data_IF_236663627391
#
_entry.id   IF_236663627391
#
_cell.length_a   1.000
_cell.length_b   1.000
_cell.length_c   1.000
_cell.angle_alpha   90.00
_cell.angle_beta   90.00
_cell.angle_gamma   90.00
#
_symmetry.space_group_name_H-M   'P 1'
#
loop_
_entity.id
_entity.type
_entity.pdbx_description
1 polymer ?
#
# COMPACT_ATOMS: atom_id res chain seq x y z
N UNK A 1 -6.09 13.66 -2.75
CA UNK A 1 -6.54 12.39 -2.81
C UNK A 1 -5.58 11.27 -1.75
N UNK A 2 -5.63 10.56 -1.05
CA UNK A 2 -4.30 9.60 -0.75
C UNK A 2 -5.21 8.21 -0.51
N UNK A 3 -4.13 7.19 -1.27
CA UNK A 3 -4.73 6.12 -1.27
C UNK A 3 -3.71 4.98 -0.35
N UNK A 4 -4.57 4.06 0.27
CA UNK A 4 -3.33 3.40 1.49
C UNK A 4 -3.82 2.02 0.85
N UNK A 5 -3.03 0.84 1.23
CA UNK A 5 -3.29 -0.64 1.51
C UNK A 5 -4.17 -0.80 2.41
N UNK A 6 -4.33 -2.01 2.97
CA UNK A 6 -4.51 -2.44 4.38
C UNK A 6 -4.64 -3.77 4.37
N UNK A 7 -5.39 -4.24 5.12
CA UNK A 7 -5.48 -6.10 5.52
C UNK A 7 -6.24 -6.63 4.02
N UNK A 8 -5.47 -7.83 3.63
CA UNK A 8 -5.84 -8.86 2.26
C UNK A 8 -5.01 -10.42 3.14
N UNK A 9 -5.83 -11.29 3.40
CA UNK A 9 -5.58 -12.08 3.66
C UNK A 9 -5.30 -13.50 2.73
N UNK A 10 -5.48 -13.43 1.16
CA UNK A 10 -4.69 -14.24 0.29
C UNK A 10 -3.57 -13.39 -0.82
N UNK A 11 -2.60 -13.17 -0.71
CA UNK A 11 -1.63 -12.54 -0.94
C UNK A 11 -1.62 -12.47 -2.59
N UNK A 12 -2.07 -13.32 -3.26
CA UNK A 12 -2.38 -13.06 -4.70
C UNK A 12 -3.48 -12.75 -5.28
N UNK A 13 -4.54 -12.04 -4.51
CA UNK A 13 -6.06 -11.50 -5.05
C UNK A 13 -5.37 -9.81 -4.81
N UNK A 14 -4.73 -9.68 -3.46
CA UNK A 14 -3.98 -8.75 -2.99
C UNK A 14 -3.56 -7.90 -3.93
N UNK A 15 -2.54 -8.48 -4.79
CA UNK A 15 -1.70 -8.12 -5.53
C UNK A 15 -2.26 -7.66 -6.79
N UNK A 16 -3.34 -8.49 -7.31
CA UNK A 16 -3.79 -8.03 -8.03
C UNK A 16 -5.13 -6.83 -8.26
N UNK A 17 -5.47 -6.72 -7.37
CA UNK A 17 -6.07 -5.62 -6.74
C UNK A 17 -5.65 -4.54 -6.74
N UNK A 18 -4.71 -4.28 -5.92
CA UNK A 18 -3.57 -3.16 -5.97
C UNK A 18 -3.22 -2.54 -7.18
N UNK A 19 -2.77 -4.01 -7.86
CA UNK A 19 -2.25 -3.39 -9.73
C UNK A 19 -3.71 -2.93 -10.16
N UNK A 20 -4.66 -3.42 -10.17
CA UNK A 20 -5.89 -2.77 -10.81
C UNK A 20 -6.19 -1.43 -10.27
N UNK A 21 -6.09 -1.20 -8.69
CA UNK A 21 -6.63 -0.15 -8.13
C UNK A 21 -5.73 1.44 -8.84
N UNK A 22 -4.39 0.73 -8.80
CA UNK A 22 -3.13 1.14 -9.37
C UNK A 22 -3.06 2.10 -10.69
N UNK A 23 -3.97 0.67 -11.66
CA UNK A 23 -4.57 1.70 -12.96
C UNK A 23 -5.07 2.36 -12.81
N UNK A 24 -6.36 2.02 -12.60
CA UNK A 24 -7.57 3.58 -12.31
C UNK A 24 -7.38 4.63 -11.65
N UNK A 25 -6.31 4.66 -10.83
CA UNK A 25 -5.91 5.97 -10.08
C UNK A 25 -5.08 6.69 -11.30
N UNK A 26 -4.66 6.09 -12.13
CA UNK A 26 -3.63 6.41 -13.76
C UNK A 26 -4.35 6.67 -14.82
N UNK A 27 -5.73 5.90 -14.76
CA UNK A 27 -6.36 6.16 -15.65
C UNK A 27 -5.90 4.96 -16.87
N UNK A 28 -5.14 3.92 -16.70
CA UNK A 28 -4.59 3.32 -17.61
C UNK A 28 -5.36 1.64 -17.74
N UNK A 29 -5.76 1.46 -19.22
CA UNK A 29 -6.25 0.20 -19.31
C UNK A 29 -4.76 -1.10 -19.26
N UNK A 30 -5.62 -2.00 -18.42
CA UNK A 30 -4.32 -3.04 -18.27
C UNK A 30 -5.13 -4.39 -19.08
N UNK A 31 -4.20 -4.78 -19.64
CA UNK A 31 -4.73 -6.76 -20.17
C UNK A 31 -4.79 -7.32 -19.39
N UNK A 32 -5.71 -8.43 -19.39
CA UNK A 32 -6.23 -9.38 -18.89
C UNK A 32 -5.28 -10.19 -18.42
N UNK A 33 -4.16 -11.17 -18.90
CA UNK A 33 -2.97 -11.80 -19.09
C UNK A 33 -1.98 -11.13 -18.28
N UNK A 34 -1.23 -11.64 -17.37
CA UNK A 34 -0.26 -11.37 -16.54
C UNK A 34 0.80 -11.28 -17.66
N UNK A 35 1.75 -10.28 -17.61
CA UNK A 35 3.36 -10.72 -18.20
C UNK A 35 3.99 -11.42 -17.69
N UNK A 36 4.80 -12.60 -18.07
CA UNK A 36 5.32 -14.16 -18.45
C UNK A 36 6.55 -13.43 -17.73
N UNK A 37 7.15 -12.03 -17.62
CA UNK A 37 8.40 -11.59 -17.20
C UNK A 37 8.16 -11.55 -15.70
N UNK A 38 7.52 -11.24 -14.99
CA UNK A 38 7.31 -11.36 -13.82
C UNK A 38 7.86 -12.16 -12.82
N UNK A 39 9.02 -11.79 -11.61
CA UNK A 39 9.38 -13.07 -11.26
C UNK A 39 8.62 -13.78 -10.03
N UNK A 40 7.95 -13.65 -10.23
CA UNK A 40 6.44 -13.99 -8.83
C UNK A 40 4.91 -14.45 -10.26
N UNK A 41 5.27 -14.43 -10.95
CA UNK A 41 4.24 -15.14 -12.21
C UNK A 41 3.56 -16.86 -11.72
N UNK A 42 4.49 -17.64 -11.40
CA UNK A 42 4.08 -18.92 -10.73
C UNK A 42 2.90 -19.25 -9.70
N UNK A 43 3.02 -17.86 -9.06
CA UNK A 43 1.85 -17.67 -8.00
C UNK A 43 0.36 -17.99 -8.36
N UNK A 44 0.45 -17.22 -9.45
CA UNK A 44 -1.00 -16.78 -10.43
C UNK A 44 -1.59 -17.94 -11.20
N UNK A 45 -0.93 -19.46 -11.01
CA UNK A 45 -1.67 -20.45 -11.65
C UNK A 45 -2.68 -20.89 -10.78
N UNK A 46 -3.55 -21.09 -11.62
CA UNK A 46 -3.52 -21.37 -13.65
C UNK A 46 -3.82 -20.52 -14.31
N UNK A 47 -4.92 -19.80 -13.51
CA UNK A 47 -5.28 -19.09 -14.26
C UNK A 47 -4.39 -17.54 -15.48
N UNK A 48 -3.25 -17.60 -14.56
CA UNK A 48 -1.99 -16.15 -14.69
C UNK A 48 -2.90 -14.94 -15.61
N UNK A 49 -4.05 -14.76 -14.65
CA UNK A 49 -5.19 -14.03 -15.18
C UNK A 49 -4.96 -12.68 -14.33
N UNK A 50 -5.16 -11.12 -14.22
CA UNK A 50 -5.27 -10.09 -13.83
C UNK A 50 -6.67 -10.57 -12.89
N UNK A 51 -7.88 -11.00 -13.66
CA UNK A 51 -9.47 -11.45 -13.31
C UNK A 51 -9.26 -12.49 -13.19
N UNK A 52 -9.17 -13.04 -12.01
CA UNK A 52 -9.18 -14.64 -11.26
C UNK A 52 -10.64 -15.04 -11.43
N UNK A 53 -11.33 -16.05 -11.77
CA UNK A 53 -12.69 -16.41 -11.44
C UNK A 53 -12.10 -16.90 -9.71
N UNK A 54 -13.24 -15.74 -9.45
CA UNK A 54 -13.82 -16.12 -7.83
C UNK A 54 -14.57 -17.26 -7.26
N UNK A 55 -14.60 -18.51 -7.77
CA UNK A 55 -15.59 -19.66 -7.87
C UNK A 55 -16.11 -20.05 -6.51
N UNK A 56 -16.35 -18.83 -5.57
CA UNK A 56 -17.29 -19.15 -4.50
C UNK A 56 -18.94 -18.90 -4.31
N UNK A 57 -20.05 -20.04 -4.74
CA UNK A 57 -21.29 -19.25 -4.15
C UNK A 57 -21.18 -19.18 -2.97
N UNK A 58 -20.98 -17.79 -2.37
CA UNK A 58 -21.18 -17.68 -0.83
C UNK A 58 -22.13 -16.73 -1.02
N UNK A 59 -23.50 -17.33 -0.39
CA UNK A 59 -24.96 -17.30 -0.28
C UNK A 59 -25.13 -15.30 0.03
N UNK A 60 -25.28 -14.50 -0.78
CA UNK A 60 -25.83 -13.21 -0.35
C UNK A 60 -26.63 -13.09 0.67
N UNK A 61 -26.05 -12.46 1.54
CA UNK A 61 -27.01 -12.15 3.19
C UNK A 61 -27.89 -10.50 3.03
N UNK A 62 -27.11 -10.03 2.07
CA UNK A 62 -27.39 -8.88 2.34
C UNK A 62 -28.44 -8.43 1.30
N UNK A 63 -29.86 -8.59 2.24
CA UNK A 63 -30.96 -8.69 1.71
C UNK A 63 -31.40 -6.29 1.26
N UNK A 64 -32.02 -6.27 -0.14
CA UNK A 64 -32.14 -4.95 -0.58
C UNK A 64 -32.64 -4.23 0.34
N UNK A 65 -33.97 -4.63 1.00
CA UNK A 65 -34.24 -4.03 2.29
C UNK A 65 -33.80 -3.34 3.96
N UNK A 66 -32.87 -4.43 3.93
CA UNK A 66 -31.34 -4.25 4.83
C UNK A 66 -30.52 -2.72 4.41
N UNK A 67 -30.07 -3.32 2.96
CA UNK A 67 -29.17 -1.92 2.72
C UNK A 67 -29.98 -0.99 2.68
N UNK A 68 -31.07 -0.43 2.30
CA UNK A 68 -32.34 0.71 2.29
C UNK A 68 -32.19 1.38 3.39
N UNK A 69 -32.45 0.33 5.06
CA UNK A 69 -32.38 0.82 5.88
C UNK A 69 -31.14 1.36 6.76
N UNK A 70 -30.38 0.82 6.55
CA UNK A 70 -28.57 1.36 6.30
C UNK A 70 -28.53 3.00 6.01
N UNK A 71 -28.56 2.39 4.99
CA UNK A 71 -28.26 3.65 3.88
C UNK A 71 -29.60 5.05 4.47
N UNK A 72 -30.39 5.08 4.61
CA UNK A 72 -31.62 5.69 5.16
C UNK A 72 -30.92 6.62 6.66
N UNK A 73 -30.73 5.37 7.44
CA UNK A 73 -30.43 5.84 8.97
C UNK A 73 -29.03 6.80 8.24
N UNK A 74 -27.63 6.36 7.92
CA UNK A 74 -26.25 7.12 7.58
C UNK A 74 -27.27 8.17 7.24
N UNK A 75 -27.63 8.89 6.28
CA UNK A 75 -28.07 9.87 5.49
C UNK A 75 -28.42 10.69 6.53
N UNK A 76 -29.38 10.45 6.83
CA UNK A 76 -29.71 11.26 8.54
C UNK A 76 -29.00 11.56 9.52
N UNK A 77 -27.72 10.68 9.74
CA UNK A 77 -26.48 11.21 10.84
C UNK A 77 -25.95 12.21 9.90
N UNK A 78 -25.77 11.73 8.16
CA UNK A 78 -25.17 12.49 7.91
C UNK A 78 -25.91 14.55 7.35
N UNK A 79 -26.88 14.35 7.73
CA UNK A 79 -27.71 15.43 7.88
C UNK A 79 -27.39 16.54 8.89
N UNK A 80 -26.81 15.90 10.16
CA UNK A 80 -26.45 16.46 11.39
C UNK A 80 -24.93 16.95 11.59
N UNK A 81 -24.14 16.76 10.44
CA UNK A 81 -22.81 17.10 10.50
C UNK A 81 -22.99 18.34 9.58
N UNK A 82 -23.15 19.27 10.40
CA UNK A 82 -22.95 20.92 9.86
C UNK A 82 -21.43 21.18 8.75
N UNK A 83 -21.32 20.31 7.91
CA UNK A 83 -20.03 20.51 7.46
C UNK A 83 -18.55 20.28 8.00
N UNK A 84 -18.24 19.11 7.45
CA UNK A 84 -16.92 19.00 8.06
C UNK A 84 -15.60 19.65 7.77
N UNK A 85 -15.05 20.59 8.62
CA UNK A 85 -13.89 21.36 8.74
C UNK A 85 -12.81 20.20 7.87
N UNK A 86 -12.57 20.36 6.81
CA UNK A 86 -11.27 20.19 6.14
C UNK A 86 -10.12 20.01 7.29
N UNK A 87 -9.72 19.51 7.56
CA UNK A 87 -8.73 19.60 8.56
C UNK A 87 -7.36 19.16 7.68
N UNK A 88 -6.92 20.06 7.14
CA UNK A 88 -5.65 19.92 6.55
C UNK A 88 -4.68 19.77 7.25
N UNK A 89 -3.83 18.47 6.64
CA UNK A 89 -2.54 17.91 6.87
C UNK A 89 -1.57 19.28 6.42
N UNK A 90 -0.96 19.56 8.20
CA UNK A 90 -0.33 20.65 8.53
C UNK A 90 0.89 20.59 8.71
N UNK A 91 2.10 20.75 8.52
CA UNK A 91 3.65 20.39 9.14
C UNK A 91 3.66 20.90 10.20
N UNK A 92 4.06 19.27 11.11
CA UNK A 92 4.27 20.32 13.20
C UNK A 92 5.20 21.46 12.79
N UNK A 93 4.49 22.63 14.01
CA UNK A 93 5.41 23.81 14.35
C UNK A 93 6.69 22.81 14.75
N UNK A 94 7.75 23.52 14.27
CA UNK A 94 8.77 23.13 15.01
C UNK A 94 9.25 23.60 16.49
N UNK A 95 8.21 24.11 17.03
CA UNK A 95 8.22 24.55 18.20
C UNK A 95 7.39 23.02 19.39
N UNK A 96 6.85 22.40 18.51
CA UNK A 96 6.14 20.88 19.15
C UNK A 96 7.36 20.00 19.13
N UNK A 97 8.68 20.02 18.37
CA UNK A 97 9.25 18.54 17.61
C UNK A 97 10.11 18.78 19.47
N UNK A 98 10.07 18.25 20.64
CA UNK A 98 10.49 17.89 21.28
C UNK A 98 9.87 17.30 22.74
N UNK A 99 8.25 17.59 23.01
CA UNK A 99 7.71 17.25 23.89
C UNK A 99 7.65 15.73 24.12
N UNK A 100 7.88 14.96 23.28
CA UNK A 100 8.10 13.03 23.21
C UNK A 100 8.93 12.40 23.19
N UNK A 101 10.00 12.13 24.47
CA UNK A 101 11.47 11.46 23.85
C UNK A 101 11.60 10.58 23.51
N UNK A 102 9.79 9.81 23.43
CA UNK A 102 9.80 8.59 23.06
C UNK A 102 10.08 8.48 21.29
N UNK A 103 9.37 9.38 20.82
CA UNK A 103 9.09 9.62 19.38
C UNK A 103 10.76 10.01 19.01
N UNK A 104 11.50 11.17 19.54
CA UNK A 104 12.44 11.66 19.43
C UNK A 104 13.75 10.44 19.06
N UNK A 105 13.31 9.78 20.50
CA UNK A 105 14.44 7.68 20.23
C UNK A 105 13.86 7.37 19.26
N UNK A 106 12.79 7.04 18.28
CA UNK A 106 12.41 6.31 17.11
C UNK A 106 13.17 7.30 16.08
N UNK A 107 12.79 8.19 16.19
CA UNK A 107 13.06 9.03 14.83
C UNK A 107 14.91 9.14 14.78
N UNK A 108 15.42 9.13 15.89
CA UNK A 108 16.83 9.04 15.76
C UNK A 108 17.33 7.83 15.67
N UNK A 109 16.58 6.92 15.83
CA UNK A 109 16.81 5.19 15.49
C UNK A 109 16.63 5.08 14.05
N UNK A 110 15.63 5.32 13.13
CA UNK A 110 15.38 5.29 11.71
C UNK A 110 16.28 6.20 11.28
N UNK A 111 16.79 7.35 11.52
CA UNK A 111 17.99 8.37 11.40
C UNK A 111 19.24 7.53 10.89
N UNK A 112 19.40 6.42 12.05
CA UNK A 112 20.87 5.29 12.18
C UNK A 112 21.06 4.71 11.70
N UNK A 113 19.84 3.71 11.27
CA UNK A 113 19.49 2.73 10.34
C UNK A 113 19.68 3.75 8.96
N UNK A 114 18.90 4.36 8.54
CA UNK A 114 19.32 4.92 6.99
C UNK A 114 20.81 5.46 6.54
N UNK A 115 21.68 5.94 8.13
CA UNK A 115 22.80 6.04 7.53
C UNK A 115 23.92 4.71 7.91
N UNK A 116 23.36 3.82 8.39
CA UNK A 116 24.15 2.09 8.54
C UNK A 116 24.09 2.20 6.66
N UNK A 117 22.59 1.78 6.26
CA UNK A 117 22.42 0.99 4.62
C UNK A 117 22.95 2.04 3.61
N UNK A 118 22.99 2.91 4.00
CA UNK A 118 23.86 4.17 3.17
C UNK A 118 25.57 3.56 2.99
N UNK A 119 26.02 2.99 4.27
CA UNK A 119 27.75 2.60 5.03
C UNK A 119 27.66 1.71 4.20
N UNK A 120 26.92 0.71 3.66
CA UNK A 120 27.13 -0.62 3.71
C UNK A 120 26.90 -0.49 2.25
N UNK A 121 25.95 0.26 1.78
CA UNK A 121 26.15 -0.07 0.29
C UNK A 121 27.46 0.51 -0.36
N UNK A 122 28.07 1.34 0.92
CA UNK A 122 29.35 2.16 0.24
C UNK A 122 30.97 1.11 0.65
N UNK A 123 30.23 0.69 1.64
CA UNK A 123 31.26 -0.62 1.70
C UNK A 123 30.96 -1.82 0.59
N UNK A 124 30.43 -2.42 0.34
CA UNK A 124 30.07 -3.37 -0.90
C UNK A 124 30.51 -2.77 -2.57
N UNK A 125 30.12 -1.19 -2.80
CA UNK A 125 31.01 -0.65 -4.04
C UNK A 125 32.67 -0.67 -3.91
N UNK A 126 33.47 -0.15 -2.51
CA UNK A 126 34.45 -0.51 -2.54
C UNK A 126 35.51 -1.89 -2.63
N UNK A 127 34.52 -2.97 -1.89
CA UNK A 127 34.58 -4.30 -1.88
C UNK A 127 35.02 -4.52 -3.41
N UNK A 128 34.05 -4.65 -4.36
CA UNK A 128 33.59 -4.56 -5.61
C UNK A 128 34.60 -4.38 -6.46
N UNK A 129 35.04 -2.87 -6.35
CA UNK A 129 36.21 -2.51 -6.84
C UNK A 129 38.10 -3.15 -6.52
N UNK A 130 38.13 -3.57 -5.18
CA UNK A 130 38.99 -4.27 -4.90
C UNK A 130 39.32 -5.86 -5.65
N UNK A 131 38.37 -6.22 -5.87
CA UNK A 131 38.14 -7.44 -6.36
C UNK A 131 38.51 -7.49 -8.06
N UNK A 132 38.23 -6.21 -8.90
CA UNK A 132 38.67 -5.78 -9.78
C UNK A 132 40.40 -5.88 -9.91
N UNK A 133 41.20 -5.66 -8.72
CA UNK A 133 42.57 -4.94 -9.11
C UNK A 133 43.55 -6.80 -9.12
N UNK A 134 42.37 -7.51 -8.42
CA UNK A 134 43.00 -8.81 -8.41
C UNK A 134 43.38 -9.95 -9.24
N UNK A 135 42.66 -9.25 -10.56
CA UNK A 135 43.00 -9.88 -12.00
C UNK A 135 43.83 -9.02 -12.82
N UNK A 136 45.28 -9.30 -12.21
CA UNK A 136 46.03 -9.40 -13.90
C UNK A 136 47.21 -10.97 -13.81
#
# INVERSE_FOLDING_TARGET
MMVVGGGGYTPRNVSRLWCLETSVCLDVQLESRLPAAIPFVKYFSPDYSLYPNLSGKIDNKNTRKYLESIKTQIMEQLRFLNGAPSVQMQDVPPDLQGFDPDMDAAMLDEKADATTDSRDIELDRKDGARRKELVD
#
